data_IF_627957850655
#
_entry.id   IF_627957850655
#
_cell.length_a   1.000
_cell.length_b   1.000
_cell.length_c   1.000
_cell.angle_alpha   90.00
_cell.angle_beta   90.00
_cell.angle_gamma   90.00
#
_symmetry.space_group_name_H-M   'P 1'
#
loop_
_entity.id
_entity.type
_entity.pdbx_description
1 polymer ?
#
# COMPACT_ATOMS: atom_id res chain seq x y z
N UNK A 1 -22.39 7.79 -1.65
CA UNK A 1 -21.07 8.07 -2.60
C UNK A 1 -20.14 7.18 -2.99
N UNK A 2 -20.31 6.12 -1.81
CA UNK A 2 -18.67 5.46 -1.18
C UNK A 2 -19.36 4.10 -2.67
N UNK A 3 -20.39 4.01 -3.21
CA UNK A 3 -20.85 2.99 -4.37
C UNK A 3 -20.65 3.66 -5.29
N UNK A 4 -20.31 4.37 -6.26
CA UNK A 4 -20.11 5.37 -7.46
C UNK A 4 -18.61 4.95 -7.63
N UNK A 5 -17.50 5.24 -6.92
CA UNK A 5 -16.73 4.91 -6.53
C UNK A 5 -15.69 3.92 -6.72
N UNK A 6 -16.69 2.81 -6.31
CA UNK A 6 -15.90 1.73 -6.50
C UNK A 6 -16.38 0.58 -7.68
N UNK A 7 -17.74 1.87 -8.32
CA UNK A 7 -17.86 1.01 -9.85
C UNK A 7 -16.50 1.45 -10.75
N UNK A 8 -16.30 2.53 -10.68
CA UNK A 8 -15.41 3.48 -11.27
C UNK A 8 -13.84 2.33 -11.55
N UNK A 9 -13.42 2.39 -10.41
CA UNK A 9 -12.56 1.38 -10.06
C UNK A 9 -12.72 0.19 -10.96
N UNK A 10 -14.07 -0.71 -10.78
CA UNK A 10 -14.08 -1.92 -11.58
C UNK A 10 -14.13 -1.96 -12.79
N UNK A 11 -14.85 -1.25 -12.99
CA UNK A 11 -15.14 -0.55 -14.75
C UNK A 11 -13.91 -0.59 -15.23
N UNK A 12 -12.59 0.07 -15.02
CA UNK A 12 -11.32 0.54 -15.48
C UNK A 12 -10.52 -0.36 -15.38
N UNK A 13 -10.20 -1.29 -14.31
CA UNK A 13 -9.07 -2.70 -13.97
C UNK A 13 -10.17 -3.67 -14.87
N UNK A 14 -11.37 -4.19 -15.18
CA UNK A 14 -11.79 -5.31 -15.96
C UNK A 14 -11.16 -4.80 -17.29
N UNK A 15 -10.26 -4.04 -18.24
CA UNK A 15 -9.96 -4.15 -19.30
C UNK A 15 -8.52 -3.30 -19.66
N UNK A 16 -7.52 -3.17 -18.67
CA UNK A 16 -6.39 -2.63 -19.04
C UNK A 16 -4.97 -3.40 -18.30
N UNK A 17 -4.06 -3.17 -18.97
CA UNK A 17 -2.89 -3.11 -18.45
C UNK A 17 -2.58 -2.91 -17.16
N UNK A 18 -1.74 -3.33 -16.34
CA UNK A 18 -1.16 -2.87 -14.83
C UNK A 18 -0.15 -1.72 -15.54
N UNK A 19 0.40 -1.73 -16.49
CA UNK A 19 1.29 -0.22 -16.84
C UNK A 19 0.19 0.75 -17.20
N UNK A 20 -0.66 0.56 -18.08
CA UNK A 20 -1.75 1.79 -18.25
C UNK A 20 -2.60 2.35 -16.66
N UNK A 21 -2.42 1.15 -16.11
CA UNK A 21 -2.98 2.15 -14.98
C UNK A 21 -2.13 2.64 -13.68
N UNK A 22 -0.43 2.20 -13.64
CA UNK A 22 0.53 3.43 -13.53
C UNK A 22 0.55 4.27 -14.09
N UNK A 23 0.70 4.52 -15.02
CA UNK A 23 0.86 5.91 -15.88
C UNK A 23 -0.91 6.80 -15.68
N UNK A 24 -2.14 6.50 -15.82
CA UNK A 24 -3.08 6.50 -15.28
C UNK A 24 -2.84 7.50 -13.73
N UNK A 25 -2.08 6.60 -12.46
CA UNK A 25 -2.41 7.30 -11.19
C UNK A 25 -1.53 8.77 -11.29
N UNK A 26 -0.16 8.90 -12.11
CA UNK A 26 0.04 9.85 -12.39
C UNK A 26 -0.43 11.16 -13.08
N UNK A 27 -1.30 10.78 -13.72
CA UNK A 27 -2.02 11.69 -14.46
C UNK A 27 -3.53 12.18 -13.90
N UNK A 28 -3.79 11.41 -13.43
CA UNK A 28 -5.06 11.89 -13.02
C UNK A 28 -5.36 12.79 -11.46
N UNK A 29 -3.89 13.25 -11.04
CA UNK A 29 -3.99 13.89 -9.99
C UNK A 29 -4.57 13.52 -8.84
N UNK A 30 -4.71 12.42 -8.04
CA UNK A 30 -5.52 11.95 -7.48
C UNK A 30 -5.30 11.73 -6.05
N UNK A 31 -5.44 12.09 -4.84
CA UNK A 31 -4.75 11.67 -3.19
C UNK A 31 -4.91 10.56 -3.05
N UNK A 32 -5.71 9.20 -3.46
CA UNK A 32 -5.32 8.22 -3.45
C UNK A 32 -4.21 7.00 -3.48
N UNK A 33 -3.03 7.99 -4.55
CA UNK A 33 -2.23 7.19 -5.04
C UNK A 33 -0.78 8.29 -4.47
N UNK A 34 -0.94 9.27 -3.51
CA UNK A 34 0.06 10.23 -3.33
C UNK A 34 0.87 9.02 -2.39
N UNK A 35 2.03 9.38 -1.52
CA UNK A 35 2.92 9.21 -0.89
C UNK A 35 2.06 9.07 0.48
N UNK A 36 2.29 8.06 1.27
CA UNK A 36 2.08 7.56 2.81
C UNK A 36 2.36 8.86 3.51
N UNK A 37 3.89 9.16 3.33
CA UNK A 37 4.70 10.30 4.25
C UNK A 37 3.58 11.53 4.16
N UNK A 38 2.49 11.53 3.21
CA UNK A 38 1.82 13.08 3.28
C UNK A 38 0.58 12.72 4.51
N UNK A 39 0.60 11.51 5.03
CA UNK A 39 -0.20 11.52 6.35
C UNK A 39 -0.32 11.12 7.13
N UNK A 40 1.38 11.20 7.49
CA UNK A 40 1.69 10.40 8.71
C UNK A 40 2.51 11.30 9.18
N UNK A 41 2.66 11.85 10.74
CA UNK A 41 3.24 12.39 11.42
C UNK A 41 4.44 12.59 11.29
N UNK A 42 5.01 13.41 11.54
CA UNK A 42 6.66 13.41 11.11
C UNK A 42 7.63 12.38 12.30
N UNK A 43 6.87 12.60 13.16
CA UNK A 43 7.34 11.66 14.20
C UNK A 43 6.66 10.69 14.74
N UNK A 44 6.23 9.52 14.37
CA UNK A 44 4.79 8.40 15.27
C UNK A 44 5.77 7.81 16.25
N UNK A 45 4.82 7.51 17.48
CA UNK A 45 5.44 7.03 18.09
C UNK A 45 6.09 5.43 18.11
N UNK A 46 5.24 5.10 16.67
CA UNK A 46 5.07 3.29 16.22
C UNK A 46 4.10 3.81 15.27
N UNK A 47 5.10 3.03 13.95
CA UNK A 47 4.96 2.34 12.57
C UNK A 47 4.82 0.90 12.61
N UNK A 48 3.52 0.34 12.05
CA UNK A 48 3.58 -1.11 11.81
C UNK A 48 3.41 -1.58 10.59
N UNK A 49 3.81 -2.65 9.80
CA UNK A 49 3.54 -3.16 8.67
C UNK A 49 2.09 -4.24 8.65
N UNK A 50 1.55 -4.00 7.27
CA UNK A 50 0.77 -4.63 7.36
C UNK A 50 0.97 -6.43 7.01
N UNK A 51 1.97 -6.45 5.93
CA UNK A 51 3.07 -7.28 5.80
C UNK A 51 3.18 -8.46 7.19
N UNK A 52 4.03 -7.57 8.44
CA UNK A 52 4.24 -7.91 9.64
C UNK A 52 2.88 -7.88 10.90
N UNK A 53 1.77 -7.91 10.41
CA UNK A 53 1.00 -7.21 10.82
C UNK A 53 0.83 -7.99 12.37
N UNK A 54 0.78 -9.46 12.14
CA UNK A 54 0.62 -10.01 14.10
C UNK A 54 1.90 -9.31 14.63
N UNK A 55 3.14 -9.57 14.23
CA UNK A 55 4.33 -9.40 15.03
C UNK A 55 3.92 -7.86 15.48
N UNK A 56 3.75 -6.96 14.33
CA UNK A 56 3.72 -5.38 14.91
C UNK A 56 2.94 -5.01 15.44
N UNK A 57 1.61 -5.75 15.38
CA UNK A 57 0.62 -5.64 16.52
C UNK A 57 0.79 -5.92 17.93
N UNK A 58 1.66 -7.02 18.28
CA UNK A 58 1.98 -7.51 19.87
C UNK A 58 2.96 -6.28 20.36
N UNK A 59 4.01 -5.96 19.35
CA UNK A 59 5.10 -5.04 19.70
C UNK A 59 4.27 -3.41 20.31
N UNK A 60 2.88 -3.74 19.62
CA UNK A 60 2.15 -2.01 19.55
C UNK A 60 1.62 -2.40 21.29
N UNK A 61 1.09 -3.84 21.34
CA UNK A 61 0.11 -3.96 22.41
C UNK A 61 1.00 -4.20 23.68
N UNK A 62 2.30 -4.41 23.68
CA UNK A 62 3.14 -4.11 24.59
C UNK A 62 3.62 -2.93 25.06
N UNK A 63 3.95 -2.26 23.89
CA UNK A 63 4.17 -0.80 23.96
C UNK A 63 3.21 0.21 24.98
N UNK A 64 1.75 -0.24 24.27
CA UNK A 64 0.47 0.77 25.05
C UNK A 64 0.09 -0.22 26.38
N UNK A 65 0.59 -1.15 26.79
CA UNK A 65 0.64 -1.94 27.93
C UNK A 65 -1.37 -2.39 28.40
N UNK A 66 -1.88 -2.71 27.17
CA UNK A 66 -2.78 -3.92 26.73
C UNK A 66 -2.69 -5.19 26.11
N UNK A 67 -3.36 -6.34 26.49
CA UNK A 67 -3.94 -7.40 26.19
C UNK A 67 -4.75 -7.36 25.20
N UNK A 68 -4.46 -7.49 24.27
CA UNK A 68 -5.89 -7.40 22.66
C UNK A 68 -5.43 -8.57 22.17
N UNK A 69 -6.87 -8.94 21.93
CA UNK A 69 -6.48 -10.44 20.73
C UNK A 69 -6.91 -9.88 19.56
N UNK A 70 -6.18 -10.36 18.62
CA UNK A 70 -6.02 -10.08 17.10
C UNK A 70 -7.10 -11.25 16.62
N UNK A 71 -7.94 -10.68 15.95
CA UNK A 71 -9.04 -11.19 15.31
C UNK A 71 -8.52 -12.10 13.94
N UNK A 72 -9.20 -13.33 13.82
CA UNK A 72 -8.36 -14.07 12.76
C UNK A 72 -8.55 -13.58 11.63
N UNK A 73 -7.38 -13.54 10.12
CA UNK A 73 -7.48 -13.06 9.33
C UNK A 73 -8.32 -13.24 8.45
N UNK A 74 -9.57 -12.45 8.03
CA UNK A 74 -10.14 -12.09 7.14
C UNK A 74 -10.02 -11.17 5.80
N UNK A 75 -10.94 -11.92 4.43
CA UNK A 75 -10.98 -10.84 3.19
C UNK A 75 -9.98 -11.40 2.02
N UNK A 76 -9.03 -12.49 2.81
CA UNK A 76 -7.67 -12.69 1.41
C UNK A 76 -8.19 -12.97 0.97
N UNK A 77 -7.83 -12.54 -0.19
CA UNK A 77 -8.04 -12.43 -1.83
C UNK A 77 -6.41 -13.35 -2.57
N UNK A 78 -6.73 -14.67 -3.16
CA UNK A 78 -5.32 -14.86 -3.94
C UNK A 78 -4.84 -14.23 -5.03
N UNK A 79 -4.13 -13.39 -5.01
CA UNK A 79 -3.05 -12.80 -6.20
C UNK A 79 -1.78 -13.54 -6.35
N UNK A 80 -1.17 -13.50 -7.69
CA UNK A 80 0.26 -13.53 -7.75
C UNK A 80 1.17 -12.68 -7.06
N UNK A 81 2.46 -12.72 -6.51
CA UNK A 81 2.96 -11.50 -6.50
C UNK A 81 3.05 -10.16 -6.83
N UNK A 82 3.13 -9.24 -6.59
CA UNK A 82 2.87 -7.97 -7.09
C UNK A 82 3.53 -7.21 -7.87
N UNK A 83 5.08 -8.15 -7.82
CA UNK A 83 6.36 -8.38 -8.55
C UNK A 83 6.15 -8.59 -9.94
N UNK A 84 5.41 -9.51 -10.06
CA UNK A 84 5.01 -10.17 -11.10
C UNK A 84 4.06 -9.31 -12.60
N UNK A 85 3.94 -8.02 -11.98
CA UNK A 85 2.93 -7.02 -12.38
C UNK A 85 4.07 -6.29 -13.27
N UNK A 86 5.30 -5.98 -12.75
CA UNK A 86 6.45 -5.10 -12.61
C UNK A 86 7.16 -4.90 -13.85
N UNK A 87 7.44 -4.66 -15.05
CA UNK A 87 8.41 -4.67 -15.93
C UNK A 87 9.49 -3.82 -15.01
N UNK A 88 11.13 -3.85 -15.63
CA UNK A 88 11.84 -3.24 -14.91
C UNK A 88 11.93 -1.35 -15.25
N UNK A 89 11.26 -1.08 -16.54
CA UNK A 89 10.79 0.46 -16.29
C UNK A 89 9.84 0.67 -15.69
N UNK A 90 8.45 -0.48 -14.89
CA UNK A 90 8.20 0.52 -13.96
C UNK A 90 8.33 0.00 -12.83
N UNK A 91 9.53 -0.10 -12.36
CA UNK A 91 9.95 -0.22 -11.01
C UNK A 91 10.72 1.06 -10.63
N UNK A 92 11.45 1.54 -11.72
CA UNK A 92 11.90 2.57 -11.46
C UNK A 92 11.01 3.69 -11.65
N UNK A 93 10.16 3.74 -12.44
CA UNK A 93 9.08 4.85 -12.52
C UNK A 93 8.07 5.16 -11.33
N UNK A 94 7.82 4.13 -9.79
CA UNK A 94 7.14 3.58 -9.30
C UNK A 94 8.16 3.90 -7.90
N UNK A 95 9.30 3.72 -8.25
CA UNK A 95 10.48 4.12 -7.49
C UNK A 95 10.68 5.65 -7.13
N UNK A 96 10.87 6.35 -8.16
CA UNK A 96 10.98 7.87 -8.64
C UNK A 96 9.94 8.20 -7.60
N UNK A 97 8.25 7.90 -7.74
CA UNK A 97 7.26 8.76 -7.13
C UNK A 97 6.76 8.37 -5.78
N UNK A 98 7.51 7.34 -5.03
CA UNK A 98 7.36 6.54 -4.12
C UNK A 98 8.60 6.77 -3.10
N UNK A 99 9.80 7.58 -3.56
CA UNK A 99 11.11 7.74 -3.14
C UNK A 99 11.28 8.10 -1.47
N UNK A 100 10.40 8.86 -1.35
CA UNK A 100 9.81 9.57 -0.06
C UNK A 100 9.65 8.38 1.28
N UNK A 101 8.32 7.48 0.42
CA UNK A 101 8.07 6.71 1.27
C UNK A 101 9.32 4.94 1.40
N UNK A 102 9.79 4.87 0.27
CA UNK A 102 11.03 3.96 0.19
C UNK A 102 11.83 4.16 1.38
N UNK A 103 12.30 5.25 1.68
CA UNK A 103 13.13 6.03 2.22
C UNK A 103 12.86 5.91 3.82
N UNK A 104 11.69 6.59 3.80
CA UNK A 104 11.08 6.52 4.92
C UNK A 104 10.57 5.53 6.00
N UNK A 105 10.17 4.16 5.33
CA UNK A 105 9.97 3.20 5.46
C UNK A 105 10.51 1.77 5.27
N UNK A 106 11.71 2.05 5.10
CA UNK A 106 12.79 1.31 4.37
C UNK A 106 12.51 0.15 3.26
N UNK A 107 11.32 0.57 2.74
CA UNK A 107 10.42 -0.83 1.34
C UNK A 107 11.50 -1.71 0.85
N UNK A 108 11.77 -2.33 0.66
CA UNK A 108 12.37 -3.42 -0.57
C UNK A 108 11.71 -3.73 -2.09
N UNK A 109 11.85 -3.51 -3.04
CA UNK A 109 10.72 -4.10 -3.82
C UNK A 109 11.11 -5.71 -4.14
N UNK A 110 10.14 -6.28 -3.98
CA UNK A 110 9.85 -8.12 -4.51
C UNK A 110 10.05 -8.60 -2.69
N UNK A 111 10.01 -7.75 -1.34
CA UNK A 111 10.04 -8.54 -0.46
C UNK A 111 8.23 -8.97 -0.49
#
# INVERSE_FOLDING_TARGET
MLNKIFLVIVQYVLAHRFEDFVYFTKRANNHHWQPQVLFIAETPDFIGKVENFNEDFKKLSEKIGLDIEIPPKSGTSKHKPYWEYYTPSLVEFVAEMYSKDIERFGYTFGE
#
